data_IF_603052303175
#
_entry.id   IF_603052303175
#
_cell.length_a   1.000
_cell.length_b   1.000
_cell.length_c   1.000
_cell.angle_alpha   90.00
_cell.angle_beta   90.00
_cell.angle_gamma   90.00
#
_symmetry.space_group_name_H-M   'P 1'
#
loop_
_entity.id
_entity.type
_entity.pdbx_description
1 polymer ?
#
# COMPACT_ATOMS: atom_id res chain seq x y z
N UNK A 1 -20.48 -3.69 10.94
CA UNK A 1 -19.13 -3.39 11.24
C UNK A 1 -18.33 -3.75 9.93
N UNK A 2 -18.28 -4.71 8.91
CA UNK A 2 -17.76 -5.21 8.17
C UNK A 2 -16.73 -4.85 6.77
N UNK A 3 -17.40 -2.85 6.87
CA UNK A 3 -16.61 -2.66 6.06
C UNK A 3 -15.46 -1.68 6.29
N UNK A 4 -14.88 -1.16 7.37
CA UNK A 4 -13.51 -0.66 7.56
C UNK A 4 -12.64 -1.20 7.59
N UNK A 5 -12.69 -2.76 8.36
CA UNK A 5 -11.52 -3.80 8.08
C UNK A 5 -10.83 -4.20 6.34
N UNK A 6 -11.99 -4.27 5.49
CA UNK A 6 -12.12 -4.48 4.24
C UNK A 6 -11.01 -3.25 3.37
N UNK A 7 -11.98 -2.07 4.16
CA UNK A 7 -11.18 -0.15 3.16
C UNK A 7 -9.48 -0.73 3.84
N UNK A 8 -9.21 -0.67 5.15
CA UNK A 8 -7.95 -0.66 5.53
C UNK A 8 -7.01 -1.54 4.93
N UNK A 9 -7.62 -2.86 4.78
CA UNK A 9 -6.65 -3.98 3.89
C UNK A 9 -6.53 -3.70 2.36
N UNK A 10 -7.35 -2.98 1.70
CA UNK A 10 -7.50 -2.95 0.39
C UNK A 10 -6.43 -1.39 0.40
N UNK A 11 -6.49 -0.46 1.26
CA UNK A 11 -5.23 0.82 1.51
C UNK A 11 -3.93 0.57 1.83
N UNK A 12 -3.79 -0.46 2.44
CA UNK A 12 -3.03 -0.88 2.84
C UNK A 12 -2.23 -1.81 1.60
N UNK A 13 -2.98 -2.54 1.01
CA UNK A 13 -2.78 -3.38 -0.41
C UNK A 13 -1.95 -2.57 -1.46
N UNK A 14 -3.03 -1.69 -1.63
CA UNK A 14 -2.93 -0.23 -2.95
C UNK A 14 -1.64 0.67 -2.02
N UNK A 15 -1.25 0.81 -1.20
CA UNK A 15 0.08 1.52 -1.01
C UNK A 15 1.47 0.60 -0.80
N UNK A 16 1.41 -0.41 -0.32
CA UNK A 16 2.59 -1.14 -0.34
C UNK A 16 2.95 -2.06 -2.35
N UNK A 17 2.12 -1.78 -3.17
CA UNK A 17 2.15 -2.41 -4.62
C UNK A 17 2.12 -1.28 -5.16
N UNK A 18 1.10 -0.48 -5.37
CA UNK A 18 0.69 0.58 -6.76
C UNK A 18 2.34 1.31 -6.16
N UNK A 19 2.67 1.78 -5.33
CA UNK A 19 3.87 2.51 -6.02
C UNK A 19 5.19 2.30 -5.90
N UNK A 20 5.46 1.17 -5.67
CA UNK A 20 6.42 0.18 -6.85
C UNK A 20 5.89 0.42 -8.30
N UNK A 21 4.92 0.40 -8.83
CA UNK A 21 4.74 -0.17 -9.93
C UNK A 21 5.00 1.44 -10.44
N UNK A 22 4.29 2.77 -10.12
CA UNK A 22 4.09 4.25 -10.52
C UNK A 22 5.52 4.34 -10.55
N UNK A 23 6.50 4.22 -9.22
CA UNK A 23 8.28 4.86 -9.31
C UNK A 23 9.04 4.08 -10.59
N UNK A 24 8.27 2.87 -11.02
CA UNK A 24 9.34 2.37 -11.72
C UNK A 24 8.67 2.83 -13.33
N UNK A 25 7.78 2.72 -13.09
CA UNK A 25 7.18 3.05 -14.71
C UNK A 25 6.98 4.70 -15.04
N UNK A 26 6.91 5.09 -14.31
CA UNK A 26 6.51 6.77 -14.77
C UNK A 26 7.86 7.84 -13.36
N UNK A 27 8.52 7.21 -13.10
CA UNK A 27 9.46 7.79 -11.58
C UNK A 27 8.67 8.17 -10.49
N UNK A 28 9.53 8.85 -9.83
CA UNK A 28 9.44 9.88 -8.83
C UNK A 28 8.72 11.23 -9.29
N UNK A 29 7.27 11.32 -8.95
CA UNK A 29 6.08 12.32 -9.06
C UNK A 29 5.81 12.29 -7.32
N UNK A 30 4.87 13.56 -7.11
CA UNK A 30 4.54 14.33 -6.10
C UNK A 30 2.94 13.85 -6.50
N UNK A 31 2.33 13.36 -7.85
CA UNK A 31 1.46 13.18 -7.89
C UNK A 31 0.83 12.36 -9.23
N UNK A 32 0.47 11.09 -9.51
CA UNK A 32 0.09 11.09 -10.68
C UNK A 32 -1.58 10.98 -11.83
N UNK A 33 -1.55 10.48 -12.87
CA UNK A 33 -2.86 11.01 -13.47
C UNK A 33 -3.16 10.14 -13.92
N UNK A 34 -4.73 9.88 -13.26
CA UNK A 34 -5.89 8.87 -13.46
C UNK A 34 -4.92 7.31 -14.31
N UNK A 35 -4.75 7.53 -15.45
CA UNK A 35 -4.28 6.55 -16.48
C UNK A 35 -3.17 6.03 -16.16
N UNK A 36 -2.26 6.64 -15.46
CA UNK A 36 -1.19 6.43 -14.72
C UNK A 36 -1.18 5.16 -13.87
N UNK A 37 -2.39 5.36 -12.82
CA UNK A 37 -3.11 4.75 -12.12
C UNK A 37 -3.65 3.84 -12.34
N UNK A 38 -4.01 3.89 -13.24
CA UNK A 38 -4.86 2.37 -13.94
C UNK A 38 -4.06 1.82 -14.56
N UNK A 39 -2.81 2.03 -15.19
CA UNK A 39 -1.80 1.16 -15.99
C UNK A 39 -1.34 0.14 -14.75
N UNK A 40 -0.84 1.15 -13.63
CA UNK A 40 -0.34 0.36 -12.51
C UNK A 40 -1.11 -0.81 -11.54
N UNK A 41 -2.53 0.05 -11.10
CA UNK A 41 -3.25 -1.42 -11.40
C UNK A 41 -3.74 -2.37 -11.69
N UNK A 42 -3.84 -2.25 -13.24
CA UNK A 42 -3.59 -3.65 -14.34
C UNK A 42 -2.73 -4.33 -14.20
N UNK A 43 -1.46 -3.66 -14.54
CA UNK A 43 0.09 -4.64 -14.12
C UNK A 43 -0.06 -5.31 -12.92
N UNK A 44 -0.76 -5.32 -11.83
CA UNK A 44 -0.69 -5.76 -10.45
C UNK A 44 -2.02 -6.70 -10.68
N UNK A 45 -2.29 -7.05 -11.97
CA UNK A 45 -3.62 -7.89 -12.53
C UNK A 45 -5.08 -7.36 -11.67
N UNK A 46 -5.30 -6.20 -11.24
CA UNK A 46 -6.66 -5.56 -11.10
C UNK A 46 -7.29 -5.16 -11.87
N UNK A 47 -8.99 -5.66 -12.11
CA UNK A 47 -9.02 -5.54 -13.20
C UNK A 47 -10.25 -4.44 -12.90
N UNK A 48 -10.59 -3.09 -13.56
CA UNK A 48 -11.20 -1.91 -13.02
C UNK A 48 -12.72 -2.07 -13.03
N UNK A 49 -13.39 -2.90 -14.18
CA UNK A 49 -14.56 -3.69 -13.92
C UNK A 49 -15.24 -4.40 -12.85
N UNK A 50 -14.00 -5.02 -11.97
CA UNK A 50 -14.16 -6.30 -10.81
C UNK A 50 -14.00 -5.21 -9.91
N UNK A 51 -12.75 -4.66 -9.83
CA UNK A 51 -12.00 -4.11 -8.64
C UNK A 51 -12.55 -2.55 -8.51
N UNK A 52 -13.88 -1.89 -8.87
CA UNK A 52 -13.88 -0.78 -8.75
C UNK A 52 -13.44 0.41 -7.86
N UNK A 53 -13.69 -0.17 -6.77
CA UNK A 53 -13.43 0.43 -5.20
C UNK A 53 -11.82 0.46 -4.70
N UNK A 54 -11.04 -0.57 -5.63
CA UNK A 54 -9.61 -0.45 -5.31
C UNK A 54 -9.63 1.05 -5.94
N UNK A 55 -9.89 0.92 -7.39
CA UNK A 55 -9.25 1.93 -8.44
C UNK A 55 -9.99 3.41 -7.70
N UNK A 56 -10.87 3.58 -7.14
CA UNK A 56 -11.52 4.99 -6.57
C UNK A 56 -10.40 5.35 -5.29
N UNK A 57 -9.70 4.06 -4.34
CA UNK A 57 -8.77 4.46 -3.63
C UNK A 57 -7.54 4.57 -3.83
N UNK A 58 -7.65 4.04 -5.07
CA UNK A 58 -5.74 4.30 -5.69
C UNK A 58 -5.45 5.14 -5.87
N UNK A 59 -6.86 6.26 -6.63
CA UNK A 59 -6.76 7.53 -7.44
C UNK A 59 -6.76 8.70 -6.48
N UNK A 60 -7.72 8.32 -4.85
CA UNK A 60 -7.39 8.93 -4.42
C UNK A 60 -6.31 8.95 -3.35
N UNK A 61 -5.70 8.54 -3.28
CA UNK A 61 -4.40 7.82 -2.91
C UNK A 61 -3.05 9.10 -3.61
N UNK A 62 -3.19 8.77 -5.18
CA UNK A 62 -2.27 8.85 -6.10
C UNK A 62 -2.07 9.93 -6.93
N UNK A 63 -3.43 10.49 -6.90
CA UNK A 63 -3.54 11.34 -7.73
C UNK A 63 -3.84 13.06 -7.47
N UNK A 64 -3.78 14.34 -8.00
CA UNK A 64 -4.16 15.14 -7.39
C UNK A 64 -5.56 15.95 -7.15
N UNK A 65 -5.53 16.89 -6.65
CA UNK A 65 -6.83 17.26 -5.69
C UNK A 65 -7.91 17.58 -7.12
N UNK A 66 -7.33 17.91 -8.28
CA UNK A 66 -8.14 18.30 -9.18
C UNK A 66 -8.34 16.86 -10.55
N UNK A 67 -7.88 16.09 -10.22
CA UNK A 67 -8.04 14.82 -10.77
C UNK A 67 -9.11 14.20 -9.82
N UNK A 68 -9.19 14.31 -8.70
CA UNK A 68 -9.80 13.52 -7.19
C UNK A 68 -11.35 14.17 -7.49
N UNK A 69 -11.28 15.36 -8.05
CA UNK A 69 -12.58 15.91 -7.82
C UNK A 69 -13.30 15.76 -9.85
N UNK A 70 -12.26 15.51 -10.87
CA UNK A 70 -13.04 15.37 -12.17
C UNK A 70 -13.43 14.01 -11.95
N UNK A 71 -12.90 13.43 -11.08
CA UNK A 71 -13.52 11.38 -11.12
C UNK A 71 -14.82 11.68 -10.36
N UNK A 72 -15.36 12.82 -9.62
CA UNK A 72 -16.23 12.80 -8.97
C UNK A 72 -16.22 12.00 -7.47
N UNK A 73 -14.90 11.47 -7.36
CA UNK A 73 -14.46 10.87 -6.01
C UNK A 73 -15.23 11.70 -4.56
N UNK A 74 -14.91 12.98 -4.70
CA UNK A 74 -15.77 14.05 -3.49
C UNK A 74 -16.82 13.18 -3.26
N UNK A 75 -17.88 12.27 -3.89
CA UNK A 75 -19.55 11.97 -3.62
C UNK A 75 -19.25 10.58 -2.86
N UNK A 76 -18.11 9.86 -3.54
CA UNK A 76 -17.93 8.12 -2.85
C UNK A 76 -17.13 8.25 -1.57
N UNK A 77 -15.92 9.23 -1.60
CA UNK A 77 -14.69 9.01 -0.36
C UNK A 77 -14.82 10.15 0.26
N UNK A 78 -15.44 11.18 -0.12
CA UNK A 78 -15.37 12.53 0.62
C UNK A 78 -14.71 13.57 0.32
N UNK A 79 -14.26 14.58 1.49
CA UNK A 79 -13.38 15.54 0.82
C UNK A 79 -12.08 15.24 0.79
N UNK A 80 -10.92 15.35 -0.20
CA UNK A 80 -9.85 15.26 -0.48
C UNK A 80 -8.94 14.88 1.02
N UNK A 81 -9.23 16.02 1.12
CA UNK A 81 -8.34 16.15 3.00
C UNK A 81 -8.86 15.54 3.93
N UNK A 82 -9.73 15.18 4.00
CA UNK A 82 -10.34 14.14 5.02
C UNK A 82 -9.83 12.75 4.87
N UNK A 83 -10.28 12.42 3.23
CA UNK A 83 -9.41 10.98 2.41
C UNK A 83 -8.19 10.81 2.51
N UNK A 84 -7.30 11.86 2.81
CA UNK A 84 -6.12 11.79 3.00
C UNK A 84 -5.72 11.75 4.54
N UNK A 85 -6.01 12.30 5.04
CA UNK A 85 -5.98 12.31 6.81
C UNK A 85 -6.32 10.73 7.14
N UNK A 86 -7.49 10.19 6.77
CA UNK A 86 -8.10 8.56 6.86
C UNK A 86 -7.35 7.91 6.59
N UNK A 87 -6.21 8.47 5.55
CA UNK A 87 -5.53 6.93 4.94
C UNK A 87 -3.67 6.89 5.93
N UNK A 88 -3.78 8.17 6.20
CA UNK A 88 -2.42 8.67 7.37
C UNK A 88 -2.93 7.82 8.67
N UNK A 89 -4.14 7.76 9.01
CA UNK A 89 -4.67 7.15 10.12
C UNK A 89 -4.30 5.41 10.15
N UNK A 90 -4.87 5.05 8.97
CA UNK A 90 -5.35 3.75 8.64
C UNK A 90 -3.59 3.35 7.91
N UNK A 91 -2.64 3.92 7.76
CA UNK A 91 -1.14 3.34 7.11
C UNK A 91 -0.23 4.04 8.41
N UNK A 92 -0.41 4.93 8.97
CA UNK A 92 0.96 5.50 9.85
C UNK A 92 0.31 5.58 11.54
N UNK A 93 -1.03 5.39 12.14
CA UNK A 93 -1.78 5.78 13.14
C UNK A 93 -1.43 7.31 13.15
N UNK A 94 -1.55 8.10 12.20
CA UNK A 94 -1.38 10.07 12.66
C UNK A 94 -2.24 10.41 11.43
N UNK A 95 -2.81 11.35 12.13
CA UNK A 95 -3.75 12.36 11.48
C UNK A 95 -2.96 13.28 10.70
N UNK A 96 -2.00 13.09 10.12
CA UNK A 96 -1.24 14.47 9.53
C UNK A 96 -1.91 13.53 7.36
N UNK A 97 -1.96 14.44 6.73
CA UNK A 97 -1.84 14.49 5.37
C UNK A 97 -0.65 13.10 5.04
N UNK A 98 -0.33 12.37 4.33
CA UNK A 98 0.44 11.71 3.54
C UNK A 98 1.09 11.86 2.24
N UNK A 99 2.43 12.03 2.25
CA UNK A 99 3.24 12.53 1.31
C UNK A 99 3.49 11.01 0.35
N UNK A 100 3.59 11.43 -1.01
CA UNK A 100 4.12 10.51 -2.01
C UNK A 100 5.44 9.77 -1.48
N UNK A 101 6.07 10.36 -1.00
CA UNK A 101 7.63 9.69 -0.01
C UNK A 101 7.07 8.77 0.62
N UNK A 102 6.39 9.09 1.49
CA UNK A 102 6.06 8.01 2.21
C UNK A 102 5.56 6.68 2.03
N UNK A 103 4.56 6.87 0.49
CA UNK A 103 4.14 5.56 -0.13
C UNK A 103 5.33 5.08 -0.36
N UNK A 104 6.20 5.37 -1.26
CA UNK A 104 7.39 4.94 -1.30
C UNK A 104 8.09 4.53 -0.61
N UNK A 105 8.02 4.98 1.17
CA UNK A 105 9.10 4.44 2.00
C UNK A 105 8.40 2.88 2.27
N UNK A 106 7.07 3.01 2.43
CA UNK A 106 6.16 1.63 3.09
C UNK A 106 5.89 0.75 1.94
N UNK A 107 6.08 1.15 0.42
CA UNK A 107 6.37 -0.13 -0.50
C UNK A 107 7.69 -0.60 -0.56
N UNK A 108 8.68 0.18 0.18
CA UNK A 108 10.14 -0.68 0.17
C UNK A 108 10.08 -1.07 1.43
N UNK A 109 9.72 -0.90 2.92
CA UNK A 109 9.69 -1.18 4.13
C UNK A 109 9.05 -2.59 4.05
N UNK A 110 7.77 -3.29 2.94
CA UNK A 110 6.64 -4.64 2.85
C UNK A 110 7.77 -5.38 1.73
N UNK A 111 9.10 -4.70 1.30
CA UNK A 111 9.98 -5.59 0.61
C UNK A 111 11.00 -6.24 1.58
N UNK A 112 11.52 -5.50 2.33
CA UNK A 112 11.99 -5.74 3.26
C UNK A 112 11.55 -6.57 4.71
N UNK A 113 10.43 -6.63 5.33
CA UNK A 113 9.55 -7.79 5.91
C UNK A 113 8.87 -8.63 5.35
N UNK A 114 8.99 -9.12 4.01
CA UNK A 114 8.85 -10.32 3.66
C UNK A 114 9.75 -11.43 3.97
N UNK A 115 10.94 -11.29 4.70
CA UNK A 115 11.92 -12.39 5.10
C UNK A 115 12.05 -12.26 6.94
N UNK A 116 10.84 -12.13 7.45
CA UNK A 116 10.55 -13.38 8.66
C UNK A 116 9.92 -13.65 8.86
N UNK A 117 10.05 -14.89 8.66
CA UNK A 117 9.10 -16.18 9.18
C UNK A 117 9.61 -17.60 8.74
N UNK A 118 10.40 -17.88 8.51
CA UNK A 118 11.06 -19.11 9.28
C UNK A 118 12.73 -19.37 9.67
N UNK A 119 12.82 -18.79 10.76
CA UNK A 119 14.10 -19.59 11.68
C UNK A 119 13.68 -20.51 12.53
N UNK A 120 12.73 -21.98 11.79
CA UNK A 120 13.17 -23.31 12.52
C UNK A 120 14.98 -23.54 12.97
N UNK A 121 14.92 -23.22 13.72
CA UNK A 121 16.13 -23.63 14.43
C UNK A 121 15.84 -24.68 15.23
N UNK A 122 15.52 -26.24 15.28
CA UNK A 122 15.44 -27.14 15.71
C UNK A 122 16.53 -27.22 16.17
N UNK A 123 16.96 -27.39 17.44
CA UNK A 123 17.82 -27.06 18.40
C UNK A 123 18.02 -29.04 19.33
N UNK A 124 18.57 -29.66 17.69
CA UNK A 124 19.15 -30.99 17.73
C UNK A 124 20.37 -30.69 18.44
N UNK A 125 20.27 -31.09 19.63
CA UNK A 125 21.44 -31.18 20.78
C UNK A 125 21.87 -32.35 20.48
N UNK A 126 23.05 -32.63 20.17
CA UNK A 126 23.92 -33.51 19.52
C UNK A 126 25.03 -33.83 20.96
N UNK A 127 24.48 -34.48 21.38
CA UNK A 127 25.36 -34.88 22.91
C UNK A 127 26.27 -36.07 22.24
N UNK A 128 27.68 -35.70 22.60
CA UNK A 128 28.26 -36.74 21.94
C UNK A 128 30.00 -35.96 22.07
N UNK A 129 30.38 -36.97 23.36
CA UNK A 129 31.50 -37.61 23.53
C UNK A 129 32.67 -36.84 24.40
N UNK A 130 33.12 -37.04 25.65
CA UNK A 130 34.22 -37.82 25.73
C UNK A 130 34.70 -37.59 27.44
N UNK A 131 35.13 -38.03 27.97
CA UNK A 131 36.45 -38.42 29.52
C UNK A 131 35.80 -39.09 30.59
N UNK A 132 36.47 -40.13 30.36
CA UNK A 132 37.68 -40.67 30.40
C UNK A 132 38.85 -39.74 31.59
N UNK A 133 38.93 -40.16 32.79
CA UNK A 133 39.93 -40.83 33.60
C UNK A 133 39.63 -41.42 34.82
#
# INVERSE_FOLDING_TARGET
MFGIFKRKETIQSIAHQVPNVLLREFGDKNSYSPDEVDKALLELGHEKHRDMTRYQYAYGMFTSLASYEQLGLTQELGNYGHFQREVGKMLLNTPEPIDMHIYFELAQQHHLSGGQANVGNEANVVDSVDGGY
#
